data_IF_468534564248
#
_entry.id   IF_468534564248
#
_cell.length_a   1.000
_cell.length_b   1.000
_cell.length_c   1.000
_cell.angle_alpha   90.00
_cell.angle_beta   90.00
_cell.angle_gamma   90.00
#
_symmetry.space_group_name_H-M   'P 1'
#
loop_
_entity.id
_entity.type
_entity.pdbx_description
1 polymer ?
#
# COMPACT_ATOMS: atom_id res chain seq x y z
N UNK A 1 -44.14 23.31 -25.62
CA UNK A 1 -43.79 22.00 -25.11
C UNK A 1 -44.86 21.21 -24.15
N UNK A 2 -45.12 20.22 -24.49
CA UNK A 2 -46.32 19.32 -23.33
C UNK A 2 -45.81 19.03 -22.35
N UNK A 3 -46.92 19.17 -21.08
CA UNK A 3 -46.09 18.78 -19.72
C UNK A 3 -45.46 17.90 -19.45
N UNK A 4 -45.46 16.31 -20.45
CA UNK A 4 -44.89 15.35 -20.28
C UNK A 4 -43.44 15.64 -20.70
N UNK A 5 -43.24 16.73 -21.69
CA UNK A 5 -41.77 16.83 -22.06
C UNK A 5 -41.07 17.72 -20.87
N UNK A 6 -41.99 18.24 -20.46
CA UNK A 6 -40.94 19.19 -19.43
C UNK A 6 -40.97 18.62 -18.05
N UNK A 7 -40.96 17.42 -17.54
CA UNK A 7 -40.87 16.26 -16.76
C UNK A 7 -39.88 15.51 -17.00
N UNK A 8 -40.41 14.70 -18.29
CA UNK A 8 -39.21 14.11 -18.89
C UNK A 8 -37.89 14.41 -18.94
N UNK A 9 -37.73 15.44 -19.95
CA UNK A 9 -36.65 16.03 -20.27
C UNK A 9 -35.58 16.19 -18.73
N UNK A 10 -36.37 16.93 -17.63
CA UNK A 10 -35.29 16.62 -16.37
C UNK A 10 -34.58 15.55 -15.74
N UNK A 11 -35.83 14.27 -15.77
CA UNK A 11 -35.62 13.33 -15.21
C UNK A 11 -34.65 12.84 -16.39
N UNK A 12 -34.66 12.58 -17.12
CA UNK A 12 -33.39 11.84 -18.47
C UNK A 12 -32.47 12.37 -17.97
N UNK A 13 -32.25 13.97 -17.79
CA UNK A 13 -30.62 14.68 -17.25
C UNK A 13 -29.86 14.25 -16.57
N UNK A 14 -31.07 13.90 -15.47
CA UNK A 14 -30.79 13.55 -14.12
C UNK A 14 -30.08 12.24 -14.28
N UNK A 15 -30.99 11.51 -14.76
CA UNK A 15 -30.35 9.74 -15.15
C UNK A 15 -28.94 9.78 -15.82
N UNK A 16 -28.79 10.68 -16.89
CA UNK A 16 -27.84 10.71 -17.59
C UNK A 16 -26.07 11.37 -16.44
N UNK A 17 -26.65 12.11 -15.92
CA UNK A 17 -25.85 13.05 -15.20
C UNK A 17 -25.43 12.04 -14.02
N UNK A 18 -26.58 10.99 -13.39
CA UNK A 18 -25.96 10.22 -12.30
C UNK A 18 -24.93 9.28 -13.21
N UNK A 19 -25.18 8.39 -14.50
CA UNK A 19 -24.39 7.43 -14.70
C UNK A 19 -22.96 8.13 -15.12
N UNK A 20 -22.76 9.34 -15.38
CA UNK A 20 -21.34 9.63 -16.42
C UNK A 20 -20.80 9.82 -14.93
N UNK A 21 -21.46 10.50 -13.35
CA UNK A 21 -21.02 10.28 -12.41
C UNK A 21 -20.31 9.05 -11.71
N UNK A 22 -21.01 8.14 -12.35
CA UNK A 22 -20.72 6.64 -11.53
C UNK A 22 -19.83 6.02 -12.70
N UNK A 23 -19.68 6.01 -13.80
CA UNK A 23 -18.34 5.75 -14.73
C UNK A 23 -17.28 6.74 -14.27
N UNK A 24 -17.50 7.75 -14.16
CA UNK A 24 -16.12 8.99 -13.45
C UNK A 24 -15.57 8.41 -12.30
N UNK A 25 -16.39 8.16 -11.26
CA UNK A 25 -15.90 7.56 -10.32
C UNK A 25 -15.37 5.97 -10.47
N UNK A 26 -15.93 5.51 -11.21
CA UNK A 26 -15.20 4.28 -11.51
C UNK A 26 -14.04 4.24 -12.31
N UNK A 27 -14.17 4.81 -12.97
CA UNK A 27 -12.47 4.84 -13.93
C UNK A 27 -11.70 6.14 -12.90
N UNK A 28 -11.78 6.74 -11.59
CA UNK A 28 -10.87 7.10 -10.72
C UNK A 28 -10.51 5.96 -9.77
N UNK A 29 -11.82 5.33 -9.67
CA UNK A 29 -10.74 4.37 -8.30
C UNK A 29 -10.08 2.87 -9.28
N UNK A 30 -10.65 3.00 -10.34
CA UNK A 30 -10.02 2.07 -10.91
C UNK A 30 -8.39 2.14 -11.59
N UNK A 31 -8.21 3.29 -12.39
CA UNK A 31 -7.30 3.56 -12.88
C UNK A 31 -6.44 4.61 -12.34
N UNK A 32 -6.55 5.44 -11.00
CA UNK A 32 -5.71 6.01 -10.31
C UNK A 32 -5.64 5.34 -8.48
N UNK A 33 -4.21 4.60 -8.61
CA UNK A 33 -4.16 3.90 -7.27
C UNK A 33 -4.06 4.92 -6.69
N UNK A 34 -3.94 6.03 -6.95
CA UNK A 34 -3.13 7.45 -5.67
C UNK A 34 -3.98 8.07 -6.47
N UNK A 35 -5.18 9.43 -5.54
CA UNK A 35 -5.84 10.38 -5.91
C UNK A 35 -4.69 11.32 -5.67
N UNK A 36 -4.99 12.41 -6.60
CA UNK A 36 -3.49 13.80 -6.64
C UNK A 36 -3.91 14.16 -5.45
N UNK A 37 -2.49 14.32 -4.93
CA UNK A 37 -2.10 15.15 -3.41
C UNK A 37 -2.87 16.62 -3.21
N UNK A 38 -3.09 17.39 -4.57
CA UNK A 38 -3.97 18.38 -4.15
C UNK A 38 -5.09 18.28 -3.43
N UNK A 39 -5.89 17.00 -3.35
CA UNK A 39 -6.92 16.86 -3.05
C UNK A 39 -7.31 16.23 -1.33
N UNK A 40 -6.50 16.55 -1.03
CA UNK A 40 -5.48 16.14 0.49
C UNK A 40 -5.39 14.52 0.42
N UNK A 41 -4.98 14.12 -0.38
CA UNK A 41 -5.03 12.34 -0.54
C UNK A 41 -3.62 11.99 -0.39
N UNK A 42 -2.58 12.89 0.16
CA UNK A 42 -1.29 12.20 0.14
C UNK A 42 -0.47 11.54 1.71
N UNK A 43 -1.84 11.17 2.25
CA UNK A 43 -0.83 11.01 2.98
C UNK A 43 -0.85 9.44 3.59
N UNK A 44 -0.94 8.30 3.06
CA UNK A 44 -1.03 6.99 2.94
C UNK A 44 -2.28 6.53 3.69
N UNK A 45 -2.62 5.40 3.52
CA UNK A 45 -3.94 5.25 4.49
C UNK A 45 -4.09 4.88 5.34
N UNK A 46 -4.59 5.50 6.33
CA UNK A 46 -5.07 4.66 7.85
C UNK A 46 -5.17 3.13 7.84
N UNK A 47 -4.37 2.32 8.84
CA UNK A 47 -4.10 1.28 9.20
C UNK A 47 -5.09 0.36 10.45
N UNK A 48 -5.39 -0.87 10.16
CA UNK A 48 -5.94 -0.91 11.30
C UNK A 48 -5.35 -0.90 13.01
N UNK A 49 -3.87 -1.28 12.53
CA UNK A 49 -3.09 -1.00 13.63
C UNK A 49 -2.14 0.13 13.23
N UNK A 50 -1.68 1.32 13.55
CA UNK A 50 -0.86 2.11 13.37
C UNK A 50 0.43 1.61 13.45
N UNK A 51 1.25 1.23 12.54
CA UNK A 51 2.35 0.71 12.32
C UNK A 51 3.80 1.18 11.57
N UNK A 52 4.49 1.95 12.49
CA UNK A 52 5.31 3.29 11.85
C UNK A 52 6.79 2.00 11.54
N UNK A 53 7.26 2.32 10.35
CA UNK A 53 8.47 1.96 10.16
C UNK A 53 10.03 2.34 10.95
N UNK A 54 9.72 3.68 11.05
CA UNK A 54 10.65 4.12 12.00
C UNK A 54 10.97 3.78 12.89
N UNK A 55 9.77 3.02 14.20
CA UNK A 55 10.27 3.05 14.48
C UNK A 55 11.27 1.28 15.14
N UNK A 56 10.57 0.40 14.23
CA UNK A 56 11.42 -0.56 13.44
C UNK A 56 12.17 -0.85 12.70
N UNK A 57 12.65 0.06 12.06
CA UNK A 57 14.13 0.20 11.04
C UNK A 57 14.75 1.02 11.88
N UNK A 58 14.54 2.63 11.92
CA UNK A 58 15.79 3.34 12.46
C UNK A 58 16.22 3.12 13.72
N UNK A 59 14.84 2.87 14.86
CA UNK A 59 15.09 2.86 15.93
C UNK A 59 15.33 1.58 16.94
N UNK A 60 15.09 0.68 16.25
CA UNK A 60 14.86 -0.86 16.48
C UNK A 60 16.50 -1.70 16.07
N UNK A 61 16.97 -1.13 14.44
CA UNK A 61 17.33 -1.22 13.68
C UNK A 61 17.08 -2.59 13.10
N UNK A 62 15.82 -2.87 12.51
CA UNK A 62 15.74 -4.34 12.22
C UNK A 62 15.71 -4.23 10.51
N UNK A 63 16.09 -4.82 9.63
CA UNK A 63 16.08 -4.94 8.58
C UNK A 63 15.02 -5.12 7.32
N UNK A 64 14.33 -4.68 5.91
CA UNK A 64 13.87 -5.11 5.65
C UNK A 64 13.20 -6.31 5.38
N UNK A 65 14.01 -7.24 5.51
CA UNK A 65 13.94 -9.09 4.92
C UNK A 65 13.27 -9.80 5.72
N UNK A 66 13.88 -8.89 7.65
CA UNK A 66 13.49 -9.54 8.37
C UNK A 66 12.44 -10.26 8.97
N UNK A 67 11.11 -8.81 8.22
CA UNK A 67 9.55 -8.46 8.00
C UNK A 67 8.89 -9.17 6.95
N UNK A 68 9.80 -8.71 6.18
CA UNK A 68 9.23 -9.23 4.44
C UNK A 68 10.15 -10.37 3.73
N UNK A 69 10.23 -11.44 4.00
CA UNK A 69 10.88 -12.83 4.44
C UNK A 69 11.17 -13.14 2.38
N UNK A 70 10.09 -12.82 1.69
CA UNK A 70 9.60 -13.68 0.37
C UNK A 70 9.99 -12.68 -0.61
N UNK A 71 10.24 -11.16 0.03
CA UNK A 71 10.77 -10.56 -1.01
C UNK A 71 12.03 -11.23 -2.14
N UNK A 72 12.96 -11.63 -1.83
CA UNK A 72 13.81 -12.17 -2.95
C UNK A 72 13.62 -13.32 -3.66
N UNK A 73 12.64 -13.90 -3.28
CA UNK A 73 12.15 -15.29 -3.88
C UNK A 73 10.59 -15.32 -4.37
N UNK A 74 10.00 -14.42 -4.33
CA UNK A 74 8.41 -14.42 -4.49
C UNK A 74 8.00 -13.08 -5.25
N UNK A 75 6.70 -13.22 -5.83
CA UNK A 75 6.20 -12.04 -6.77
C UNK A 75 6.20 -11.01 -5.71
N UNK A 76 5.06 -11.05 -4.49
CA UNK A 76 4.83 -10.70 -3.41
C UNK A 76 6.11 -9.98 -2.04
N UNK A 77 6.31 -9.31 -1.78
CA UNK A 77 7.11 -8.79 -0.57
C UNK A 77 6.91 -9.93 0.57
N UNK A 78 5.56 -10.09 0.69
CA UNK A 78 4.57 -10.61 2.05
C UNK A 78 4.93 -9.23 3.23
N UNK A 79 3.52 -9.61 3.52
CA UNK A 79 3.75 -9.09 4.98
C UNK A 79 3.77 -10.35 6.27
N UNK A 80 4.17 -9.80 7.51
CA UNK A 80 4.50 -11.10 8.10
C UNK A 80 3.15 -11.09 8.98
N UNK A 81 2.83 -12.32 9.29
CA UNK A 81 2.05 -13.24 10.18
C UNK A 81 2.46 -12.39 11.65
N UNK A 82 0.94 -12.52 11.99
CA UNK A 82 0.55 -11.65 13.15
C UNK A 82 1.84 -12.40 14.24
N UNK A 83 1.86 -13.41 14.04
CA UNK A 83 2.79 -14.73 15.35
C UNK A 83 4.26 -13.97 14.80
N UNK A 84 4.50 -13.82 14.42
CA UNK A 84 6.07 -12.87 14.21
C UNK A 84 6.16 -11.60 14.80
N UNK A 85 5.33 -10.98 15.20
CA UNK A 85 5.50 -9.84 15.97
C UNK A 85 5.75 -9.94 17.56
N UNK A 86 5.33 -11.34 17.85
CA UNK A 86 5.42 -12.24 19.06
C UNK A 86 6.80 -12.27 19.66
N UNK A 87 7.72 -12.23 18.45
CA UNK A 87 9.19 -11.84 19.25
C UNK A 87 9.69 -11.17 19.53
N UNK A 88 9.07 -10.21 19.76
CA UNK A 88 9.48 -8.40 20.15
C UNK A 88 8.24 -7.93 21.25
N UNK A 89 7.26 -8.17 20.62
CA UNK A 89 5.89 -8.21 21.63
C UNK A 89 5.11 -9.10 21.93
N UNK A 90 4.92 -8.94 22.85
CA UNK A 90 4.64 -9.98 24.15
C UNK A 90 4.22 -9.60 25.45
N UNK A 91 3.20 -10.33 26.00
CA UNK A 91 2.57 -10.23 27.53
C UNK A 91 3.97 -9.03 28.47
N UNK A 92 4.36 -10.04 28.51
CA UNK A 92 5.98 -9.55 29.15
C UNK A 92 7.16 -9.24 28.70
N UNK A 93 7.00 -8.33 27.22
CA UNK A 93 8.47 -7.89 26.25
C UNK A 93 8.10 -6.21 26.53
N UNK A 94 7.85 -6.06 25.17
CA UNK A 94 7.57 -4.94 24.60
C UNK A 94 5.86 -4.77 24.46
N UNK A 95 5.78 -3.93 25.62
CA UNK A 95 3.84 -3.77 26.12
C UNK A 95 3.32 -2.21 25.79
N UNK A 96 4.14 -1.64 25.33
CA UNK A 96 4.14 -0.17 24.96
C UNK A 96 4.17 0.52 26.65
N UNK A 97 4.23 0.02 27.58
CA UNK A 97 4.60 0.61 29.30
C UNK A 97 5.63 1.99 28.80
N UNK A 98 6.39 1.43 27.88
CA UNK A 98 7.90 2.14 28.44
C UNK A 98 7.51 2.91 26.93
N UNK A 99 6.82 3.10 26.50
CA UNK A 99 6.66 4.01 25.28
C UNK A 99 6.24 5.39 25.88
N UNK A 100 7.16 6.34 25.28
CA UNK A 100 6.97 8.09 25.40
C UNK A 100 5.58 8.53 25.18
N UNK A 101 4.42 7.66 24.32
CA UNK A 101 3.77 8.08 23.67
C UNK A 101 2.46 7.19 24.04
N UNK A 102 0.95 7.94 24.93
CA UNK A 102 0.04 7.02 25.27
C UNK A 102 -0.86 6.46 23.78
N UNK A 103 -0.34 6.97 22.52
CA UNK A 103 -0.69 6.73 21.33
C UNK A 103 -0.36 5.33 21.06
N UNK A 104 1.41 5.28 21.16
CA UNK A 104 1.93 3.88 20.73
C UNK A 104 1.40 2.81 21.55
N UNK A 105 1.16 2.99 22.75
CA UNK A 105 0.72 2.43 23.95
C UNK A 105 -0.50 1.65 23.50
N UNK A 106 -1.51 2.20 23.10
CA UNK A 106 -2.72 2.29 22.70
C UNK A 106 -2.78 1.03 21.57
N UNK A 107 -1.92 1.69 20.69
CA UNK A 107 -1.82 0.56 19.33
C UNK A 107 -0.91 -0.61 19.67
N UNK A 108 -0.35 -0.82 20.43
CA UNK A 108 0.78 -2.05 20.51
C UNK A 108 -0.30 -3.26 21.78
N UNK A 109 -1.23 -2.19 22.60
CA UNK A 109 -2.12 -2.96 23.51
C UNK A 109 -3.22 -3.10 22.25
N UNK A 110 -3.66 -2.54 21.10
CA UNK A 110 -4.30 -3.10 20.19
C UNK A 110 -3.59 -4.51 19.41
N UNK A 111 -2.36 -4.87 19.02
CA UNK A 111 -1.37 -5.61 18.71
C UNK A 111 -1.52 -6.79 19.69
N UNK A 112 -1.67 -6.47 20.83
CA UNK A 112 -1.08 -7.78 21.61
C UNK A 112 -2.57 -8.52 22.15
N UNK A 113 -3.86 -7.64 21.84
CA UNK A 113 -5.28 -8.51 21.95
C UNK A 113 -5.58 -9.34 20.53
N UNK A 114 -4.70 -9.16 19.73
CA UNK A 114 -4.66 -10.26 18.64
C UNK A 114 -3.73 -11.10 18.35
N UNK A 115 -2.88 -11.07 20.27
CA UNK A 115 -2.33 -12.78 19.72
C UNK A 115 -2.50 -13.22 20.47
N UNK A 116 -3.51 -13.79 20.56
CA UNK A 116 -3.97 -15.29 21.01
C UNK A 116 -3.37 -16.28 20.41
N UNK A 117 -4.20 -17.77 21.02
CA UNK A 117 -3.39 -18.63 20.97
C UNK A 117 -3.29 -19.26 19.26
N UNK A 118 -4.15 -18.43 18.38
CA UNK A 118 -4.77 -18.72 17.46
C UNK A 118 -5.20 -17.10 16.53
N UNK A 119 -4.06 -15.84 16.57
CA UNK A 119 -4.17 -14.60 16.36
C UNK A 119 -4.81 -14.58 14.44
N UNK A 120 -6.00 -13.98 14.81
CA UNK A 120 -6.82 -13.55 13.27
C UNK A 120 -5.70 -12.55 12.84
N UNK A 121 -5.89 -12.65 11.39
CA UNK A 121 -4.49 -12.11 10.08
C UNK A 121 -5.43 -10.28 10.28
N UNK A 122 -4.24 -9.41 10.52
CA UNK A 122 -4.67 -7.90 10.49
C UNK A 122 -4.47 -7.82 8.54
N UNK A 123 -5.89 -7.29 8.88
CA UNK A 123 -6.74 -6.56 7.63
C UNK A 123 -5.55 -5.73 7.03
N UNK A 124 -4.37 -5.76 6.51
CA UNK A 124 -3.67 -4.25 6.01
C UNK A 124 -4.32 -3.68 5.00
N UNK A 125 -4.36 -2.54 4.94
CA UNK A 125 -4.96 -1.68 4.16
C UNK A 125 -3.30 -1.29 2.72
N UNK A 126 -3.65 -1.64 1.86
CA UNK A 126 -2.80 -2.09 0.36
C UNK A 126 -2.17 -1.10 -0.01
N UNK A 127 -1.08 -0.28 0.36
CA UNK A 127 -0.37 0.59 -0.35
C UNK A 127 -0.33 0.77 -1.43
N UNK A 128 0.51 0.08 -2.37
CA UNK A 128 1.61 -0.13 -3.38
C UNK A 128 0.48 -1.36 -4.72
N UNK A 129 -0.17 -0.89 -5.29
CA UNK A 129 -0.88 -1.91 -6.15
C UNK A 129 -0.35 -1.41 -7.77
N UNK A 130 -0.80 -2.76 -8.67
CA UNK A 130 -0.24 -2.36 -9.98
C UNK A 130 -1.58 -3.52 -10.60
N UNK A 131 -1.62 -2.79 -11.65
CA UNK A 131 -2.93 -3.48 -12.58
C UNK A 131 -2.73 -4.68 -12.51
N UNK A 132 -4.18 -5.45 -12.46
CA UNK A 132 -3.73 -7.35 -12.70
C UNK A 132 -3.25 -7.67 -13.70
N UNK A 133 -3.07 -6.89 -14.50
CA UNK A 133 -2.04 -7.46 -15.92
C UNK A 133 -0.61 -7.21 -15.66
N UNK A 134 -0.61 -6.91 -14.78
CA UNK A 134 0.86 -6.27 -14.75
C UNK A 134 1.63 -7.83 -13.88
N UNK A 135 2.72 -8.55 -14.30
CA UNK A 135 3.30 -9.07 -13.56
C UNK A 135 4.74 -8.30 -13.34
N UNK A 136 5.07 -8.20 -11.60
CA UNK A 136 5.97 -7.66 -11.25
C UNK A 136 6.82 -8.73 -10.26
N UNK A 137 7.89 -9.20 -10.58
CA UNK A 137 8.77 -9.69 -9.43
C UNK A 137 9.85 -8.84 -8.62
N UNK A 138 9.97 -9.02 -7.29
CA UNK A 138 11.09 -7.91 -6.69
C UNK A 138 12.61 -8.59 -7.13
N UNK A 139 12.42 -9.72 -6.73
CA UNK A 139 13.62 -11.10 -6.90
C UNK A 139 14.86 -10.37 -8.31
N UNK A 140 14.42 -10.40 -9.16
CA UNK A 140 15.18 -9.27 -10.29
C UNK A 140 16.13 -8.43 -10.06
N UNK A 141 14.88 -7.51 -9.18
CA UNK A 141 15.12 -5.99 -8.91
C UNK A 141 16.29 -6.16 -7.70
N UNK A 142 15.84 -6.76 -7.25
CA UNK A 142 17.47 -6.82 -5.47
C UNK A 142 18.26 -7.58 -5.73
N UNK A 143 18.24 -8.53 -7.22
CA UNK A 143 19.39 -9.50 -7.62
C UNK A 143 20.52 -8.55 -8.43
N UNK A 144 20.07 -6.73 -9.17
CA UNK A 144 20.17 -6.57 -9.87
C UNK A 144 21.03 -5.39 -8.81
N UNK A 145 20.91 -5.33 -7.45
CA UNK A 145 21.48 -4.36 -6.63
C UNK A 145 20.45 -3.25 -6.07
N UNK A 146 19.42 -2.92 -6.74
CA UNK A 146 18.50 -2.15 -6.16
C UNK A 146 18.31 -1.78 -5.02
N UNK A 147 18.19 -0.79 -4.28
CA UNK A 147 17.58 -0.73 -2.78
C UNK A 147 16.34 -0.72 -2.74
N UNK A 148 15.65 -1.46 -1.57
CA UNK A 148 14.12 -1.13 -1.61
C UNK A 148 13.48 0.26 -1.90
N UNK A 149 14.22 1.79 -1.17
CA UNK A 149 14.17 2.96 -1.40
C UNK A 149 14.16 3.20 -2.91
N UNK A 150 14.84 2.46 -3.69
CA UNK A 150 14.56 3.12 -4.89
C UNK A 150 12.98 3.35 -5.24
N UNK A 151 12.50 2.61 -5.15
CA UNK A 151 11.20 2.37 -5.44
C UNK A 151 9.77 3.03 -4.40
N UNK A 152 10.38 2.41 -3.08
CA UNK A 152 9.50 2.81 -1.96
C UNK A 152 9.65 4.02 -1.43
N UNK A 153 10.75 4.76 -1.54
CA UNK A 153 11.44 5.70 -0.74
C UNK A 153 12.21 5.78 0.71
N UNK A 154 12.17 6.57 1.31
CA UNK A 154 12.13 6.17 2.34
C UNK A 154 11.74 5.81 3.95
N UNK A 155 10.89 4.60 3.16
CA UNK A 155 9.99 3.84 4.48
C UNK A 155 11.08 3.73 5.70
N UNK A 156 11.91 3.42 5.97
CA UNK A 156 12.85 3.46 7.52
C UNK A 156 12.31 4.58 8.00
N UNK A 157 11.83 5.37 7.57
CA UNK A 157 11.73 7.10 8.31
C UNK A 157 9.96 7.37 8.30
N UNK A 158 9.43 6.69 7.68
CA UNK A 158 7.74 6.66 7.78
C UNK A 158 7.32 6.20 8.91
N UNK A 159 5.95 6.92 9.02
CA UNK A 159 5.21 6.92 10.75
C UNK A 159 3.84 6.04 9.53
N UNK A 160 3.43 6.73 8.53
CA UNK A 160 2.80 5.90 8.30
C UNK A 160 3.02 5.91 6.20
N UNK A 161 2.87 4.61 5.63
CA UNK A 161 3.64 4.14 4.43
C UNK A 161 2.89 4.96 3.43
N UNK A 162 3.36 5.64 2.47
CA UNK A 162 2.40 6.10 1.70
C UNK A 162 3.41 5.73 0.04
N UNK A 163 2.94 5.62 -1.07
CA UNK A 163 3.49 5.25 -2.37
C UNK A 163 4.32 6.75 -2.72
N UNK A 164 5.76 6.58 -2.91
CA UNK A 164 6.60 7.76 -3.63
C UNK A 164 6.38 7.85 -5.03
N UNK A 165 6.56 6.52 -5.64
CA UNK A 165 6.63 6.42 -6.65
C UNK A 165 5.56 5.88 -7.68
N UNK A 166 4.99 6.39 -8.44
CA UNK A 166 3.95 6.43 -9.85
C UNK A 166 3.73 5.06 -9.68
N UNK A 167 4.59 4.34 -10.27
CA UNK A 167 4.65 2.54 -10.71
C UNK A 167 3.39 2.56 -12.67
N UNK A 168 3.44 3.86 -12.38
CA UNK A 168 2.96 3.68 -14.27
C UNK A 168 3.61 2.71 -14.85
N UNK A 169 3.14 2.15 -16.24
CA UNK A 169 4.10 1.56 -17.90
C UNK A 169 5.10 2.86 -17.87
N UNK A 170 5.57 3.98 -18.12
CA UNK A 170 6.09 4.62 -18.35
C UNK A 170 7.03 4.81 -17.74
N UNK A 171 7.29 5.16 -16.09
CA UNK A 171 7.90 4.96 -14.83
C UNK A 171 8.63 3.75 -15.22
N UNK A 172 8.31 2.53 -15.06
CA UNK A 172 8.90 1.04 -15.40
C UNK A 172 9.63 0.97 -16.74
N UNK A 173 9.41 1.60 -17.79
CA UNK A 173 9.71 1.22 -19.13
C UNK A 173 10.97 2.02 -19.10
N UNK A 174 10.74 3.59 -18.33
CA UNK A 174 12.39 4.12 -18.55
C UNK A 174 13.04 3.98 -17.65
N UNK A 175 13.06 3.49 -16.98
CA UNK A 175 13.71 2.51 -15.83
C UNK A 175 14.53 1.58 -16.42
N UNK A 176 13.83 0.68 -17.03
CA UNK A 176 14.26 -0.37 -17.98
C UNK A 176 15.34 0.29 -18.47
N UNK A 177 15.07 0.79 -19.51
CA UNK A 177 15.87 1.39 -20.74
C UNK A 177 16.98 2.38 -20.02
N UNK A 178 16.91 2.48 -19.18
CA UNK A 178 18.23 3.46 -18.41
C UNK A 178 19.12 2.52 -17.64
N UNK A 179 18.84 0.92 -17.12
CA UNK A 179 19.36 0.05 -16.71
C UNK A 179 19.39 -0.61 -17.68
N UNK A 180 19.38 -0.54 -19.14
CA UNK A 180 19.60 -1.89 -20.39
C UNK A 180 19.00 -2.95 -19.70
N UNK A 181 17.27 -2.92 -19.23
CA UNK A 181 16.89 -3.86 -18.66
C UNK A 181 15.55 -4.14 -19.97
N UNK A 182 15.37 -5.64 -19.79
CA UNK A 182 14.53 -5.64 -20.85
C UNK A 182 12.79 -4.66 -20.87
N UNK A 183 12.36 -4.51 -22.32
CA UNK A 183 11.39 -3.35 -22.36
C UNK A 183 9.83 -4.26 -23.27
N UNK A 184 10.50 -5.39 -23.44
CA UNK A 184 9.29 -6.22 -24.53
C UNK A 184 7.94 -5.96 -23.86
N UNK A 185 6.95 -6.48 -24.48
CA UNK A 185 5.73 -6.64 -23.36
C UNK A 185 5.46 -7.53 -22.78
N UNK A 186 5.85 -8.65 -22.31
CA UNK A 186 5.99 -10.22 -22.14
C UNK A 186 6.77 -10.07 -21.06
N UNK A 187 7.97 -9.18 -20.73
CA UNK A 187 8.27 -8.95 -19.78
C UNK A 187 7.64 -8.74 -18.59
N UNK A 188 6.34 -7.58 -18.78
CA UNK A 188 5.75 -7.35 -17.91
C UNK A 188 4.11 -7.12 -17.48
N UNK A 189 4.07 -8.18 -19.05
CA UNK A 189 2.49 -8.35 -19.00
C UNK A 189 1.90 -10.10 -19.33
N UNK A 190 1.11 -10.53 -18.56
CA UNK A 190 0.14 -11.86 -19.30
C UNK A 190 0.18 -11.84 -20.70
#
# INVERSE_FOLDING_TARGET
>A
MNATTKIIIPIVGLLIALLLAFVAYFVVQSWWSQPPAVLGFGDGPEQPIAFPHQAHVNVAGLDCQFCHRTVSAEETAGIPAVNQCRFCHDFDRITGSKSESSSAEAEIKKLIGTLGENPDPINWVRVHRLPDXVQFLHAPHIQQGFSCSTCHGDIASMKVVEQVRNLKMRDCVDCHRENNAPTDCTTCHY
#
